data_IF_322211635621
#
_entry.id   IF_322211635621
#
_cell.length_a   1.000
_cell.length_b   1.000
_cell.length_c   1.000
_cell.angle_alpha   90.00
_cell.angle_beta   90.00
_cell.angle_gamma   90.00
#
_symmetry.space_group_name_H-M   'P 1'
#
loop_
_entity.id
_entity.type
_entity.pdbx_description
1 polymer ?
#
# COMPACT_ATOMS: atom_id res chain seq x y z
N UNK A 1 -3.05 1.19 -10.07
CA UNK A 1 -4.56 2.21 -10.43
C UNK A 1 -5.51 2.45 -9.44
N UNK A 2 -5.10 3.39 -9.07
CA UNK A 2 -5.67 3.56 -7.38
C UNK A 2 -7.16 4.49 -7.69
N UNK A 3 -8.14 3.92 -7.08
CA UNK A 3 -9.66 4.42 -7.38
C UNK A 3 -9.66 5.59 -6.63
N UNK A 4 -9.92 6.69 -7.24
CA UNK A 4 -10.34 8.22 -6.20
C UNK A 4 -11.83 8.00 -6.29
N UNK A 5 -12.15 7.64 -5.46
CA UNK A 5 -13.63 7.41 -4.23
C UNK A 5 -13.76 9.13 -4.10
N UNK A 6 -14.11 9.69 -4.27
CA UNK A 6 -14.72 11.25 -4.09
C UNK A 6 -14.18 12.29 -4.75
N UNK A 7 -13.85 12.91 -5.14
CA UNK A 7 -13.24 14.51 -6.20
C UNK A 7 -13.61 15.76 -5.14
N UNK A 8 -15.00 15.81 -4.35
CA UNK A 8 -15.05 17.13 -4.04
C UNK A 8 -15.51 17.01 -2.30
N UNK A 9 -15.00 16.01 -2.03
CA UNK A 9 -15.00 15.45 -0.17
C UNK A 9 -13.73 16.14 0.40
N UNK A 10 -13.72 15.85 2.13
CA UNK A 10 -12.37 16.59 2.29
C UNK A 10 -11.26 15.57 2.29
N UNK A 11 -10.69 15.97 2.77
CA UNK A 11 -9.52 14.68 2.63
C UNK A 11 -9.39 13.76 3.64
N UNK A 12 -9.37 12.43 3.09
CA UNK A 12 -9.44 11.22 4.37
C UNK A 12 -8.23 11.01 3.71
N UNK A 13 -7.58 10.01 4.92
CA UNK A 13 -6.09 9.46 4.72
C UNK A 13 -6.62 8.24 4.94
N UNK A 14 -6.94 7.23 3.15
CA UNK A 14 -7.35 6.70 2.65
C UNK A 14 -6.28 6.34 0.97
N UNK A 15 -6.25 5.07 1.23
CA UNK A 15 -5.32 4.85 -0.12
C UNK A 15 -6.43 3.21 -0.80
N UNK A 16 -6.94 3.13 -1.73
CA UNK A 16 -7.54 2.32 -2.69
C UNK A 16 -7.56 1.60 -3.47
N UNK A 17 -7.15 0.47 -3.72
CA UNK A 17 -5.99 -0.51 -4.46
C UNK A 17 -7.17 -1.68 -5.11
N UNK A 18 -7.49 -1.59 -6.19
CA UNK A 18 -8.09 -2.74 -7.17
C UNK A 18 -7.47 -3.89 -7.65
N UNK A 19 -7.24 -4.70 -7.43
CA UNK A 19 -6.22 -6.00 -6.91
C UNK A 19 -7.57 -6.87 -7.95
N UNK A 20 -6.56 -7.07 -9.16
CA UNK A 20 -7.38 -7.58 -10.26
C UNK A 20 -7.30 -8.91 -10.14
N UNK A 21 -8.68 -9.75 -10.23
CA UNK A 21 -8.70 -11.24 -10.39
C UNK A 21 -8.20 -11.98 -11.60
N UNK A 22 -7.89 -13.40 -11.83
CA UNK A 22 -8.01 -14.27 -12.86
C UNK A 22 -9.31 -14.49 -13.16
N UNK A 23 -9.49 -14.61 -14.62
CA UNK A 23 -10.91 -14.90 -15.06
C UNK A 23 -11.68 -16.01 -14.27
N UNK A 24 -12.24 -14.98 -13.90
CA UNK A 24 -14.00 -15.78 -13.23
C UNK A 24 -13.59 -15.80 -11.51
N UNK A 25 -12.74 -14.74 -10.54
CA UNK A 25 -12.34 -14.77 -9.64
C UNK A 25 -12.64 -13.36 -8.85
N UNK A 26 -13.65 -12.82 -9.68
CA UNK A 26 -13.77 -11.53 -9.13
C UNK A 26 -12.51 -10.51 -8.89
N UNK A 27 -13.18 -9.47 -8.58
CA UNK A 27 -11.99 -8.22 -8.30
C UNK A 27 -11.85 -8.19 -6.60
N UNK A 28 -10.78 -7.65 -6.22
CA UNK A 28 -10.82 -7.38 -4.61
C UNK A 28 -10.75 -5.85 -4.73
N UNK A 29 -11.23 -5.19 -3.82
CA UNK A 29 -11.08 -3.82 -2.88
C UNK A 29 -9.63 -3.93 -2.18
N UNK A 30 -9.23 -3.60 -1.59
CA UNK A 30 -8.20 -3.29 -0.84
C UNK A 30 -7.77 -1.68 -0.32
N UNK A 31 -8.51 -1.71 0.76
CA UNK A 31 -8.51 -0.22 1.39
C UNK A 31 -7.77 -0.37 2.37
N UNK A 32 -6.66 1.30 2.77
CA UNK A 32 -5.96 1.28 3.75
C UNK A 32 -6.08 2.66 4.81
N UNK A 33 -6.68 2.74 5.48
CA UNK A 33 -7.09 3.85 6.25
C UNK A 33 -6.18 4.10 7.82
N UNK A 34 -6.32 5.68 7.44
CA UNK A 34 -5.77 6.13 9.20
C UNK A 34 -6.80 7.04 9.69
N UNK A 35 -7.88 7.09 10.82
CA UNK A 35 -8.22 8.07 11.14
C UNK A 35 -7.51 8.62 12.30
N UNK A 36 -7.20 9.69 12.46
CA UNK A 36 -7.11 9.87 13.03
C UNK A 36 -8.22 10.27 14.92
N UNK A 37 -7.60 10.46 16.14
CA UNK A 37 -8.33 10.19 17.48
C UNK A 37 -9.33 11.25 17.97
N UNK A 38 -9.07 12.71 17.16
CA UNK A 38 -9.65 13.90 17.36
C UNK A 38 -10.45 14.10 15.73
N UNK A 39 -10.69 13.53 14.98
CA UNK A 39 -11.39 13.26 13.49
C UNK A 39 -12.32 14.04 13.49
N UNK A 40 -12.49 15.43 13.13
CA UNK A 40 -13.90 15.63 12.58
C UNK A 40 -15.46 15.25 12.17
N UNK A 41 -16.80 15.25 12.64
CA UNK A 41 -17.67 14.63 11.96
C UNK A 41 -17.66 14.20 10.77
N UNK A 42 -17.56 16.01 9.74
CA UNK A 42 -17.53 15.38 8.29
C UNK A 42 -16.42 14.60 7.54
N UNK A 43 -14.99 15.05 8.02
CA UNK A 43 -14.22 14.27 7.42
C UNK A 43 -14.94 12.49 7.72
N UNK A 44 -15.32 12.21 9.37
CA UNK A 44 -16.03 10.80 9.53
C UNK A 44 -16.48 10.02 8.62
N UNK A 45 -17.94 10.94 8.32
CA UNK A 45 -18.61 10.97 7.10
C UNK A 45 -18.53 10.44 5.45
N UNK A 46 -17.16 11.13 5.51
CA UNK A 46 -16.59 11.11 3.97
C UNK A 46 -15.46 9.79 3.81
N UNK A 47 -15.05 9.66 4.85
CA UNK A 47 -14.59 7.94 5.17
C UNK A 47 -15.45 6.67 5.14
N UNK A 48 -16.81 7.33 5.86
CA UNK A 48 -18.23 6.15 5.81
C UNK A 48 -18.55 5.49 4.42
N UNK A 49 -18.79 7.24 3.56
CA UNK A 49 -19.39 6.71 1.82
C UNK A 49 -17.67 6.14 1.37
N UNK A 50 -17.07 6.64 1.39
CA UNK A 50 -15.71 5.59 0.91
C UNK A 50 -15.83 3.92 1.36
N UNK A 51 -15.88 3.76 2.62
CA UNK A 51 -16.60 2.47 2.99
C UNK A 51 -17.22 1.77 2.41
N UNK A 52 -18.86 2.57 2.38
CA UNK A 52 -19.65 1.68 2.00
C UNK A 52 -19.71 2.17 0.30
N UNK A 53 -19.22 2.71 -1.17
CA UNK A 53 -18.68 2.54 -1.61
C UNK A 53 -17.65 1.13 -2.06
N UNK A 54 -16.81 1.28 -1.21
CA UNK A 54 -16.02 -0.66 -1.26
C UNK A 54 -16.40 -1.38 -0.52
N UNK A 55 -17.40 -1.45 -0.10
CA UNK A 55 -18.23 -2.74 0.38
C UNK A 55 -19.22 -3.11 -0.54
N UNK A 56 -19.99 -2.56 -1.63
CA UNK A 56 -20.89 -2.73 -2.71
C UNK A 56 -19.99 -3.82 -3.76
N UNK A 57 -18.61 -3.94 -3.87
CA UNK A 57 -17.50 -4.89 -3.99
C UNK A 57 -17.83 -6.36 -4.14
N UNK A 58 -17.49 -7.19 -5.03
CA UNK A 58 -17.42 -8.61 -4.66
C UNK A 58 -16.95 -9.15 -3.77
N UNK A 59 -15.70 -8.63 -3.03
CA UNK A 59 -14.64 -8.70 -2.23
C UNK A 59 -14.11 -7.25 -1.68
N UNK A 60 -14.22 -7.41 -0.33
CA UNK A 60 -13.44 -6.03 0.11
C UNK A 60 -12.42 -6.35 1.12
N UNK A 61 -11.05 -6.00 1.83
CA UNK A 61 -10.35 -5.84 2.80
C UNK A 61 -10.13 -4.45 3.10
N UNK A 62 -10.50 -4.00 4.20
CA UNK A 62 -10.28 -2.58 4.52
C UNK A 62 -9.43 -3.20 6.14
N UNK A 63 -8.22 -2.13 6.32
CA UNK A 63 -7.32 -2.18 7.05
C UNK A 63 -7.38 -1.09 7.52
N UNK A 64 -6.30 -0.55 8.86
CA UNK A 64 -5.30 0.20 9.73
C UNK A 64 -5.98 0.69 11.03
N UNK A 65 -5.66 1.97 11.17
CA UNK A 65 -5.89 2.30 12.92
C UNK A 65 -7.34 3.66 12.37
N UNK A 66 -8.27 2.87 13.33
CA UNK A 66 -9.23 3.88 13.47
C UNK A 66 -9.78 3.99 14.44
N UNK A 67 -8.32 4.60 15.35
CA UNK A 67 -8.54 5.25 17.01
C UNK A 67 -10.09 5.00 17.72
N UNK A 68 -11.03 4.25 17.55
CA UNK A 68 -12.18 4.10 18.52
C UNK A 68 -11.54 3.18 19.39
N UNK A 69 -11.22 3.49 20.71
CA UNK A 69 -10.93 2.84 21.71
C UNK A 69 -11.59 1.94 22.74
N UNK A 70 -12.97 2.84 22.94
CA UNK A 70 -14.51 2.77 23.13
C UNK A 70 -15.35 1.78 22.98
N UNK A 71 -14.91 1.01 21.80
CA UNK A 71 -15.85 0.37 21.00
C UNK A 71 -15.37 -1.62 21.91
N UNK A 72 -16.57 -1.69 21.82
CA UNK A 72 -16.78 -3.28 22.94
C UNK A 72 -17.03 -4.21 21.49
N UNK A 73 -15.72 -4.84 21.04
CA UNK A 73 -16.32 -5.67 19.63
C UNK A 73 -17.21 -6.66 19.99
N UNK A 74 -17.15 -7.36 21.25
CA UNK A 74 -17.96 -8.70 21.46
C UNK A 74 -19.36 -8.58 21.83
N UNK A 75 -19.88 -6.93 22.19
CA UNK A 75 -21.06 -6.94 22.65
C UNK A 75 -21.31 -5.92 21.52
N UNK A 76 -20.75 -5.54 20.83
CA UNK A 76 -21.01 -4.62 19.51
C UNK A 76 -21.68 -3.19 20.18
N UNK A 77 -21.09 -2.76 20.69
CA UNK A 77 -21.04 -1.26 21.25
C UNK A 77 -19.92 -0.67 21.76
N UNK A 78 -20.56 1.12 21.68
CA UNK A 78 -19.67 1.96 21.92
C UNK A 78 -20.42 3.21 22.99
N UNK A 79 -19.55 3.87 23.73
CA UNK A 79 -19.75 4.60 24.84
C UNK A 79 -20.07 6.02 24.06
N UNK A 80 -19.08 6.24 23.09
CA UNK A 80 -18.93 7.60 22.29
C UNK A 80 -19.89 7.40 20.95
N UNK A 81 -20.34 9.07 21.01
CA UNK A 81 -21.16 8.78 19.62
C UNK A 81 -20.28 8.35 18.26
N UNK A 82 -18.90 9.08 18.26
CA UNK A 82 -18.58 8.81 17.06
C UNK A 82 -18.36 7.47 16.81
N UNK A 83 -17.82 6.93 17.53
CA UNK A 83 -17.46 5.00 18.14
C UNK A 83 -18.66 4.70 17.63
N UNK A 84 -20.19 4.82 18.03
CA UNK A 84 -21.46 4.47 17.47
C UNK A 84 -21.43 4.55 16.15
N UNK A 85 -21.38 5.43 15.67
CA UNK A 85 -21.92 6.01 14.26
C UNK A 85 -20.56 5.15 13.33
N UNK A 86 -19.50 4.76 14.04
CA UNK A 86 -18.48 4.04 13.13
C UNK A 86 -19.15 2.30 13.01
N UNK A 87 -19.33 1.77 14.45
CA UNK A 87 -20.26 0.52 14.25
C UNK A 87 -21.70 0.71 13.29
N UNK A 88 -22.49 1.93 13.44
CA UNK A 88 -23.33 1.41 12.86
C UNK A 88 -22.97 1.40 11.15
N UNK A 89 -21.82 1.82 11.06
CA UNK A 89 -21.63 2.13 9.46
C UNK A 89 -20.63 0.46 9.44
N UNK A 90 -19.97 -0.12 9.93
CA UNK A 90 -19.30 -1.43 9.99
C UNK A 90 -20.96 -2.43 9.86
N UNK A 91 -22.37 -2.17 10.48
CA UNK A 91 -23.06 -2.91 10.70
C UNK A 91 -23.80 -3.18 8.82
N UNK A 92 -24.00 -1.55 8.80
CA UNK A 92 -24.85 -1.35 7.74
C UNK A 92 -24.44 -1.96 5.95
N UNK A 93 -23.12 -1.88 6.25
CA UNK A 93 -22.37 -2.42 5.16
C UNK A 93 -21.82 -3.85 5.29
N UNK A 94 -22.13 -5.00 6.07
CA UNK A 94 -21.86 -6.15 6.84
C UNK A 94 -20.88 -6.26 6.70
N UNK A 95 -19.64 -5.49 7.27
CA UNK A 95 -18.45 -6.16 7.38
C UNK A 95 -18.14 -6.39 8.33
N UNK A 96 -16.82 -7.12 8.61
CA UNK A 96 -16.51 -8.46 9.81
C UNK A 96 -15.48 -7.95 10.30
N UNK A 97 -15.05 -7.83 11.34
CA UNK A 97 -13.84 -7.32 11.98
C UNK A 97 -13.09 -8.89 11.92
N UNK A 98 -11.92 -9.23 12.27
CA UNK A 98 -11.20 -10.46 11.96
C UNK A 98 -10.24 -10.44 13.08
N UNK A 99 -9.63 -8.89 13.65
CA UNK A 99 -8.45 -8.96 14.38
C UNK A 99 -9.46 -9.21 16.14
N UNK A 100 -8.56 -10.28 17.15
CA UNK A 100 -9.59 -10.65 18.27
C UNK A 100 -8.83 -10.02 19.38
N UNK A 101 -7.85 -9.59 19.18
CA UNK A 101 -6.54 -9.43 20.25
C UNK A 101 -6.49 -7.55 20.28
N UNK A 102 -6.08 -7.16 21.48
CA UNK A 102 -5.80 -5.82 20.98
C UNK A 102 -4.52 -5.38 20.69
N UNK A 103 -4.85 -4.37 20.30
CA UNK A 103 -3.40 -3.95 19.02
C UNK A 103 -2.50 -2.76 19.76
N UNK A 104 -2.85 -1.80 21.20
CA UNK A 104 -1.97 -0.86 21.38
C UNK A 104 -2.70 -0.77 23.06
N UNK A 105 -2.11 -1.18 23.87
CA UNK A 105 -2.02 -0.80 25.12
C UNK A 105 -3.26 -1.67 25.86
N UNK A 106 -3.86 -2.71 24.82
CA UNK A 106 -5.43 -3.07 25.86
C UNK A 106 -6.50 -2.89 24.97
N UNK A 107 -6.33 -2.02 23.99
CA UNK A 107 -7.37 -1.41 22.87
C UNK A 107 -7.56 -1.92 21.71
N UNK A 108 -8.04 -2.43 20.94
CA UNK A 108 -8.32 -2.85 19.36
C UNK A 108 -8.50 -1.77 18.63
N UNK A 109 -7.14 -1.04 18.51
CA UNK A 109 -7.87 0.35 17.12
C UNK A 109 -7.05 0.00 15.90
N UNK A 110 -6.30 -0.60 15.90
CA UNK A 110 -5.75 -1.16 14.39
C UNK A 110 -7.31 -2.55 14.03
N UNK A 111 -7.56 -2.32 12.61
CA UNK A 111 -9.08 -3.30 12.38
C UNK A 111 -8.44 -3.56 11.31
N UNK A 112 -9.03 -4.61 11.05
CA UNK A 112 -9.15 -5.99 9.58
C UNK A 112 -10.94 -5.72 9.20
N UNK A 113 -11.52 -5.07 8.39
CA UNK A 113 -12.34 -5.22 8.29
C UNK A 113 -13.19 -6.18 6.81
N UNK A 114 -14.01 -7.12 6.70
CA UNK A 114 -13.96 -7.47 5.45
C UNK A 114 -15.69 -7.88 5.61
N UNK A 115 -15.99 -7.48 3.92
CA UNK A 115 -17.22 -8.65 3.52
C UNK A 115 -17.32 -9.44 3.14
N UNK A 116 -16.43 -10.68 3.55
CA UNK A 116 -16.39 -11.87 3.13
C UNK A 116 -15.42 -12.90 3.92
N UNK A 117 -16.35 -13.73 4.43
CA UNK A 117 -15.84 -14.68 5.28
C UNK A 117 -14.88 -15.62 4.42
N UNK A 118 -13.76 -15.67 5.32
CA UNK A 118 -12.80 -16.76 4.89
C UNK A 118 -11.78 -15.95 3.86
N UNK A 119 -12.10 -14.74 3.68
CA UNK A 119 -11.30 -13.92 2.61
C UNK A 119 -9.62 -13.14 3.83
N UNK A 120 -9.92 -13.15 4.62
CA UNK A 120 -8.62 -13.00 5.43
C UNK A 120 -8.37 -13.91 6.32
N UNK A 121 -7.19 -14.87 6.52
CA UNK A 121 -6.85 -15.75 7.63
C UNK A 121 -5.39 -15.41 7.66
N UNK A 122 -5.00 -16.27 8.82
CA UNK A 122 -3.40 -16.66 9.41
C UNK A 122 -3.40 -15.12 9.90
N UNK A 123 -4.43 -14.60 10.55
CA UNK A 123 -4.09 -13.54 11.34
C UNK A 123 -3.19 -13.44 12.85
N UNK A 124 -2.34 -12.70 13.11
CA UNK A 124 -1.22 -12.85 14.21
C UNK A 124 -0.80 -11.77 14.68
N UNK A 125 -0.80 -11.12 15.90
CA UNK A 125 0.01 -10.09 16.16
C UNK A 125 1.66 -10.54 16.35
N UNK A 126 2.43 -9.53 15.92
CA UNK A 126 3.98 -10.18 15.71
C UNK A 126 4.62 -9.53 17.14
N UNK A 127 4.46 -8.69 17.84
CA UNK A 127 5.04 -8.05 18.87
C UNK A 127 5.03 -6.34 17.93
N UNK A 128 5.76 -4.90 18.59
CA UNK A 128 5.70 -3.82 18.17
C UNK A 128 7.04 -3.83 17.33
N UNK A 129 6.24 -2.95 16.59
CA UNK A 129 7.62 -2.85 15.27
C UNK A 129 8.14 -1.68 16.21
N UNK A 130 9.67 -1.43 16.89
CA UNK A 130 10.76 -1.12 17.14
C UNK A 130 9.37 0.25 18.46
N UNK A 131 10.03 1.00 18.86
CA UNK A 131 9.12 2.14 20.10
C UNK A 131 8.10 2.74 19.62
N UNK A 132 7.19 1.88 18.49
CA UNK A 132 5.64 1.75 18.47
C UNK A 132 5.11 1.17 19.82
N UNK A 133 4.20 1.74 20.23
CA UNK A 133 2.55 1.36 21.10
C UNK A 133 1.73 0.56 20.27
N UNK A 134 2.00 0.59 19.27
CA UNK A 134 1.11 -0.49 18.23
C UNK A 134 1.61 -1.92 18.33
N UNK A 135 0.91 -3.11 18.25
CA UNK A 135 1.60 -4.33 17.88
C UNK A 135 1.32 -4.57 16.09
N UNK A 136 2.30 -4.90 15.53
CA UNK A 136 2.48 -5.54 14.01
C UNK A 136 1.03 -6.74 13.56
N UNK A 137 0.14 -6.47 13.05
CA UNK A 137 -0.36 -7.17 12.33
C UNK A 137 -0.06 -8.11 11.20
N UNK A 138 -0.10 -9.28 10.85
CA UNK A 138 0.66 -9.67 9.90
C UNK A 138 -1.51 -10.95 9.11
N UNK A 139 -1.09 -10.93 8.17
CA UNK A 139 -2.43 -11.31 8.01
C UNK A 139 -2.33 -12.15 6.76
N UNK A 140 -3.29 -12.92 5.87
CA UNK A 140 -3.54 -13.29 4.87
C UNK A 140 -4.91 -12.87 3.66
N UNK A 141 -4.57 -12.31 3.14
CA UNK A 141 -5.89 -12.57 1.60
C UNK A 141 -5.58 -13.46 0.92
N UNK A 142 -6.82 -14.43 1.27
CA UNK A 142 -6.50 -15.83 0.80
C UNK A 142 -7.38 -15.69 -0.81
N UNK A 143 -6.65 -16.02 -1.70
CA UNK A 143 -7.35 -15.76 -2.57
C UNK A 143 -6.41 -16.90 -4.25
N UNK A 144 -8.00 -17.89 -4.89
CA UNK A 144 -7.08 -18.83 -6.09
C UNK A 144 -6.35 -17.42 -6.84
N UNK A 145 -5.12 -17.22 -6.61
CA UNK A 145 -4.26 -16.47 -7.50
C UNK A 145 -3.44 -17.49 -8.74
N UNK A 146 -3.80 -17.28 -9.80
CA UNK A 146 -3.09 -17.56 -11.44
C UNK A 146 -2.36 -16.46 -11.24
N UNK A 147 -0.95 -16.66 -11.10
CA UNK A 147 0.02 -15.92 -11.27
C UNK A 147 0.73 -15.04 -12.20
N UNK A 148 -0.60 -14.24 -13.28
CA UNK A 148 0.37 -13.49 -14.29
C UNK A 148 1.55 -13.11 -13.97
N UNK A 149 2.47 -13.80 -14.80
CA UNK A 149 3.68 -13.33 -15.18
C UNK A 149 3.66 -12.38 -15.76
N UNK A 150 4.10 -11.25 -15.05
CA UNK A 150 4.15 -9.92 -15.82
C UNK A 150 5.49 -10.05 -16.84
N UNK A 151 4.57 -9.60 -17.79
CA UNK A 151 5.78 -10.16 -19.05
C UNK A 151 6.04 -8.25 -19.16
N UNK A 152 6.65 -7.70 -18.03
CA UNK A 152 7.32 -6.36 -17.64
C UNK A 152 9.10 -6.43 -18.38
N UNK A 153 8.44 -5.52 -19.63
CA UNK A 153 9.53 -4.85 -20.72
C UNK A 153 10.45 -4.28 -20.13
N UNK A 154 11.31 -4.34 -19.45
CA UNK A 154 12.14 -3.06 -18.55
C UNK A 154 13.50 -2.14 -19.67
N UNK A 155 13.75 -1.35 -20.09
CA UNK A 155 14.94 -1.03 -20.25
C UNK A 155 16.27 -1.41 -19.79
N UNK A 156 17.57 -2.50 -21.06
CA UNK A 156 18.35 -2.38 -20.24
C UNK A 156 19.56 -1.76 -20.78
N UNK A 157 20.07 -1.38 -19.53
CA UNK A 157 20.86 -0.19 -19.07
C UNK A 157 22.20 -0.74 -19.62
N UNK A 158 22.06 -1.81 -19.58
CA UNK A 158 23.75 -2.57 -19.45
C UNK A 158 23.94 -2.71 -21.01
N UNK A 159 22.66 -2.44 -21.99
CA UNK A 159 23.39 -2.60 -23.56
C UNK A 159 22.79 -1.32 -23.49
N UNK A 160 22.81 -0.16 -23.44
CA UNK A 160 22.55 1.47 -23.81
C UNK A 160 23.47 1.56 -24.49
N UNK A 161 23.29 2.35 -25.95
CA UNK A 161 23.93 3.32 -26.45
C UNK A 161 24.18 4.50 -26.01
N UNK A 162 25.11 4.81 -25.18
CA UNK A 162 25.02 5.96 -24.22
C UNK A 162 25.38 7.31 -25.18
N UNK A 163 26.67 6.97 -26.09
CA UNK A 163 27.04 7.90 -27.30
C UNK A 163 25.97 8.66 -28.06
N UNK A 164 24.80 7.21 -28.67
CA UNK A 164 23.45 7.75 -29.22
C UNK A 164 22.40 9.04 -28.31
N UNK A 165 22.76 8.44 -27.28
CA UNK A 165 21.55 8.64 -26.06
C UNK A 165 22.35 10.60 -26.02
N UNK A 166 23.70 10.44 -26.33
CA UNK A 166 24.37 11.85 -25.77
C UNK A 166 24.23 12.65 -27.03
N UNK A 167 24.45 12.21 -28.40
CA UNK A 167 23.91 12.74 -29.44
C UNK A 167 22.78 13.40 -29.80
N UNK A 168 21.48 12.57 -29.55
CA UNK A 168 20.49 13.05 -29.29
C UNK A 168 20.03 13.91 -28.57
N UNK A 169 20.59 14.11 -27.23
CA UNK A 169 20.31 15.21 -26.63
C UNK A 169 20.88 16.70 -26.28
N UNK A 170 22.33 16.30 -26.81
CA UNK A 170 23.21 17.34 -27.53
C UNK A 170 22.79 18.14 -28.73
N UNK A 171 21.88 17.55 -29.84
CA UNK A 171 21.58 18.29 -31.02
C UNK A 171 20.34 19.44 -30.09
N UNK A 172 19.55 18.98 -28.78
CA UNK A 172 18.79 20.26 -28.43
C UNK A 172 19.01 21.23 -27.82
N UNK A 173 18.79 22.20 -28.67
CA UNK A 173 18.72 23.63 -28.04
C UNK A 173 18.10 24.04 -26.71
N UNK A 174 19.06 23.65 -26.08
CA UNK A 174 17.54 23.50 -24.21
C UNK A 174 17.62 24.90 -24.27
N UNK A 175 18.97 25.74 -24.34
CA UNK A 175 18.57 27.22 -23.48
C UNK A 175 17.31 27.94 -24.63
N UNK A 176 16.98 27.60 -25.53
CA UNK A 176 15.98 27.99 -26.46
C UNK A 176 14.07 27.32 -26.00
N UNK A 177 14.59 25.81 -25.89
CA UNK A 177 13.42 24.74 -25.33
C UNK A 177 12.85 25.16 -23.92
N UNK A 178 14.09 25.70 -23.24
CA UNK A 178 13.93 25.95 -21.65
C UNK A 178 13.20 27.21 -21.57
N UNK A 179 13.89 28.51 -22.43
CA UNK A 179 13.59 29.88 -21.68
C UNK A 179 12.11 30.40 -21.65
N UNK A 180 12.17 31.30 -20.68
CA UNK A 180 10.56 31.86 -20.32
C UNK A 180 9.81 31.01 -19.85
N UNK A 181 9.96 29.82 -19.84
CA UNK A 181 9.29 28.51 -18.89
C UNK A 181 9.33 28.43 -17.68
N UNK A 182 8.22 27.74 -17.00
CA UNK A 182 7.85 27.18 -15.51
C UNK A 182 8.66 26.19 -15.42
N UNK A 183 8.31 25.83 -14.35
CA UNK A 183 9.51 24.48 -13.59
C UNK A 183 8.39 23.43 -14.53
N UNK A 184 7.32 23.55 -13.97
CA UNK A 184 6.13 22.41 -14.91
C UNK A 184 6.58 22.00 -16.57
N UNK A 185 6.31 22.86 -16.94
CA UNK A 185 6.48 23.05 -18.61
C UNK A 185 7.94 22.43 -19.44
N UNK A 186 9.08 23.20 -18.06
CA UNK A 186 10.36 22.54 -18.54
C UNK A 186 10.53 21.39 -17.98
N UNK A 187 9.75 20.25 -16.72
CA UNK A 187 10.00 19.32 -16.67
C UNK A 187 8.97 18.33 -18.12
N UNK A 188 7.75 18.97 -18.40
CA UNK A 188 7.53 18.19 -19.73
C UNK A 188 7.97 18.03 -20.91
N UNK A 189 8.61 19.51 -21.56
CA UNK A 189 9.96 19.04 -22.48
C UNK A 189 11.11 18.31 -22.35
N UNK A 190 11.51 18.51 -21.06
CA UNK A 190 12.61 17.53 -20.42
C UNK A 190 12.08 15.59 -20.36
N UNK A 191 11.14 15.57 -19.89
CA UNK A 191 10.25 13.92 -20.15
C UNK A 191 9.73 13.51 -21.56
N UNK A 192 9.62 14.59 -22.60
CA UNK A 192 9.27 14.23 -24.31
C UNK A 192 10.32 14.03 -24.65
N UNK A 193 11.48 15.16 -24.59
CA UNK A 193 12.84 14.11 -24.97
C UNK A 193 13.44 13.16 -24.44
N UNK A 194 13.03 13.24 -22.92
CA UNK A 194 13.57 11.68 -22.43
C UNK A 194 13.33 10.18 -22.80
N UNK A 195 12.07 10.14 -23.95
CA UNK A 195 11.85 9.08 -24.54
C UNK A 195 12.78 8.87 -25.75
N UNK A 196 13.87 9.67 -26.23
CA UNK A 196 14.76 9.39 -26.75
C UNK A 196 16.01 7.75 -26.28
N UNK A 197 15.24 7.99 -24.77
CA UNK A 197 16.11 6.40 -24.00
C UNK A 197 15.31 5.30 -25.00
N UNK A 198 14.18 5.48 -25.80
CA UNK A 198 13.81 3.86 -26.29
C UNK A 198 14.10 3.51 -27.70
N UNK A 199 14.97 4.89 -28.22
CA UNK A 199 15.72 4.41 -29.17
C UNK A 199 17.16 4.41 -29.09
N UNK A 200 17.61 4.36 -27.76
CA UNK A 200 18.78 4.18 -27.53
C UNK A 200 19.21 2.94 -26.19
N UNK A 201 18.10 2.71 -25.75
CA UNK A 201 18.03 1.29 -24.54
C UNK A 201 17.10 0.30 -25.21
N UNK A 202 18.03 -0.80 -25.56
CA UNK A 202 17.35 -1.65 -26.37
C UNK A 202 16.24 -2.11 -24.69
N UNK A 203 14.79 -2.72 -24.90
CA UNK A 203 14.40 -3.24 -24.22
C UNK A 203 14.53 -4.53 -24.04
N UNK A 204 14.26 -5.17 -22.90
CA UNK A 204 14.34 -6.45 -22.16
C UNK A 204 13.38 -7.14 -21.61
N UNK A 205 12.99 -7.87 -21.60
CA UNK A 205 11.84 -9.38 -21.05
C UNK A 205 12.74 -9.50 -19.71
N UNK A 206 12.04 -9.55 -18.45
CA UNK A 206 12.41 -10.07 -17.68
C UNK A 206 12.33 -11.79 -17.91
N UNK A 207 13.08 -12.53 -16.98
CA UNK A 207 13.53 -13.93 -17.25
C UNK A 207 12.62 -14.35 -16.34
N UNK A 208 12.31 -15.27 -16.16
CA UNK A 208 11.11 -16.42 -15.77
C UNK A 208 11.71 -16.51 -14.03
N UNK A 209 12.56 -16.09 -14.03
CA UNK A 209 12.88 -16.01 -12.57
C UNK A 209 13.14 -14.65 -12.07
N UNK A 210 13.04 -13.40 -12.65
CA UNK A 210 12.73 -12.02 -12.13
C UNK A 210 11.07 -11.83 -12.45
N UNK A 211 10.83 -11.98 -13.24
CA UNK A 211 8.96 -11.68 -13.89
C UNK A 211 8.21 -11.73 -11.99
N UNK A 212 8.59 -12.37 -11.36
CA UNK A 212 7.90 -12.69 -10.09
C UNK A 212 8.65 -10.88 -9.02
N UNK A 213 9.16 -10.15 -9.77
CA UNK A 213 9.84 -9.26 -9.09
C UNK A 213 9.24 -7.86 -9.32
N UNK A 214 8.85 -6.91 -8.88
CA UNK A 214 8.71 -5.38 -8.99
C UNK A 214 9.95 -4.96 -10.48
N UNK A 215 9.68 -3.96 -10.56
CA UNK A 215 10.63 -3.32 -11.94
C UNK A 215 12.03 -2.78 -10.65
N UNK A 216 11.35 -2.00 -9.78
CA UNK A 216 12.11 -1.29 -8.51
C UNK A 216 12.89 -2.24 -7.79
N UNK A 217 12.13 -3.14 -7.30
CA UNK A 217 13.33 -4.54 -6.48
C UNK A 217 14.62 -5.28 -7.55
N UNK A 218 15.58 -3.99 -6.97
CA UNK A 218 17.24 -4.33 -7.25
C UNK A 218 17.48 -6.12 -6.81
N UNK A 219 18.83 -6.00 -6.73
CA UNK A 219 19.42 -7.21 -5.96
C UNK A 219 19.95 -6.47 -4.36
N UNK A 220 20.23 -5.11 -4.59
CA UNK A 220 20.85 -4.48 -3.37
C UNK A 220 19.64 -4.12 -2.40
N UNK A 221 18.44 -3.44 -2.86
CA UNK A 221 17.02 -3.63 -2.25
C UNK A 221 16.89 -4.87 -1.44
N UNK A 222 17.07 -6.22 -2.20
CA UNK A 222 16.57 -7.37 -1.73
C UNK A 222 17.70 -7.82 -0.80
N UNK A 223 18.51 -7.72 -0.80
CA UNK A 223 19.98 -7.57 0.21
C UNK A 223 19.13 -6.53 1.73
N UNK A 224 19.03 -5.56 1.60
CA UNK A 224 18.56 -4.59 2.62
C UNK A 224 17.01 -5.15 3.35
N UNK A 225 16.61 -5.84 2.66
CA UNK A 225 15.20 -6.51 3.03
C UNK A 225 15.60 -7.61 3.39
N UNK A 226 16.42 -8.35 3.05
CA UNK A 226 17.20 -9.68 3.77
C UNK A 226 17.20 -9.65 5.36
N UNK A 227 18.32 -8.87 5.15
CA UNK A 227 19.50 -8.47 5.88
C UNK A 227 18.13 -7.70 7.23
N UNK A 228 17.31 -6.88 7.41
CA UNK A 228 16.32 -6.83 7.92
C UNK A 228 15.59 -7.63 8.35
N UNK A 229 15.01 -8.59 7.85
CA UNK A 229 14.50 -9.82 8.04
C UNK A 229 14.74 -10.82 9.07
N UNK A 230 16.28 -10.60 8.74
CA UNK A 230 17.30 -11.74 9.62
C UNK A 230 17.26 -11.26 10.99
N UNK A 231 17.69 -9.63 11.16
CA UNK A 231 17.81 -8.87 11.71
C UNK A 231 16.80 -9.39 12.93
N UNK A 232 15.63 -8.88 12.79
CA UNK A 232 14.39 -8.92 13.01
C UNK A 232 13.72 -10.67 13.92
N UNK A 233 14.15 -11.67 12.75
CA UNK A 233 14.40 -12.69 13.66
C UNK A 233 15.30 -13.53 14.32
N UNK A 234 16.43 -12.69 14.67
CA UNK A 234 17.52 -13.05 15.55
C UNK A 234 16.83 -12.05 16.71
N UNK A 235 16.54 -11.18 16.77
CA UNK A 235 15.96 -10.19 18.05
C UNK A 235 14.60 -11.03 18.53
N UNK A 236 13.43 -11.69 17.51
CA UNK A 236 12.75 -12.29 18.33
C UNK A 236 12.81 -13.72 19.03
N UNK A 237 14.02 -13.87 18.18
CA UNK A 237 14.32 -15.43 19.17
C UNK A 237 15.44 -15.41 20.76
N UNK A 238 15.82 -13.96 20.68
CA UNK A 238 16.59 -13.55 21.50
C UNK A 238 17.64 -13.94 21.54
N UNK A 239 18.29 -13.78 20.42
CA UNK A 239 19.70 -13.98 19.53
C UNK A 239 20.54 -13.34 19.24
N UNK A 240 20.09 -11.78 19.48
CA UNK A 240 20.08 -10.56 19.08
C UNK A 240 19.62 -9.26 20.24
N UNK A 241 20.57 -8.56 20.60
CA UNK A 241 20.22 -8.04 21.60
C UNK A 241 19.01 -6.54 21.25
N UNK A 242 18.06 -5.98 21.57
CA UNK A 242 17.34 -5.00 21.29
C UNK A 242 18.48 -3.67 19.99
N UNK A 243 19.35 -3.30 21.06
CA UNK A 243 20.27 -2.67 20.69
C UNK A 243 20.95 -2.70 19.10
N UNK A 244 21.46 -3.88 18.84
CA UNK A 244 22.05 -4.32 17.77
C UNK A 244 20.96 -4.58 16.55
N UNK A 245 19.91 -4.84 17.53
CA UNK A 245 19.09 -4.74 15.82
C UNK A 245 18.16 -3.50 15.54
N UNK A 246 18.37 -2.36 16.36
CA UNK A 246 18.40 -1.12 16.22
C UNK A 246 18.99 -0.15 15.03
N UNK A 247 20.38 -0.74 15.34
CA UNK A 247 21.68 0.07 14.04
C UNK A 247 21.68 -0.88 12.95
N UNK A 248 20.61 -2.12 12.95
CA UNK A 248 20.48 -2.57 11.45
C UNK A 248 19.55 -2.29 10.44
N UNK A 249 18.54 -1.52 11.29
CA UNK A 249 17.33 -1.59 10.29
C UNK A 249 16.72 0.26 10.05
#
# INVERSE_FOLDING_TARGET
>A
MELHLGKDEEPTESLWVRIKGSTGAGDIIAGVCYRPPDQGDRADKALYRQIGAGSCSQALVLMGDFNHPDICWRDNAAEHKQSRKFLECVDDNFLLQVIEEPTRRGAMLDLILTNKEGLVGDVKLKGSLDCSDHEMVEFRILRAARRVCSKLTTLDFSRADFSLFRDLLGKIAWDKALDGRGARDSWLIFKAHLQAQEQCIPAKRKSGKNTKRPPWMNKELLGKVKQKKEAYRGWKQGQVAWEEYRETV
#
